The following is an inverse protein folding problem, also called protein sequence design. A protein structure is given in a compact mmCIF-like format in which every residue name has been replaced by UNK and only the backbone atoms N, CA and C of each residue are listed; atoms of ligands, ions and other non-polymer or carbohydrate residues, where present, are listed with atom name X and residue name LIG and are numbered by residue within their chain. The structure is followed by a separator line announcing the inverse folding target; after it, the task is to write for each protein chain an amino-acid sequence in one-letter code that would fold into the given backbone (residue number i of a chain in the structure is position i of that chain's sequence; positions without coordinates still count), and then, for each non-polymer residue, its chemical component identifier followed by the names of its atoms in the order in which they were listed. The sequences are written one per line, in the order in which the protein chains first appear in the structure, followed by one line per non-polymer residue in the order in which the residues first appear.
data_IF_439172927277
#
_entry.id   IF_439172927277
#
_cell.length_a   1.000
_cell.length_b   1.000
_cell.length_c   1.000
_cell.angle_alpha   90.00
_cell.angle_beta   90.00
_cell.angle_gamma   90.00
#
_symmetry.space_group_name_H-M   'P 1'
#
loop_
_entity.id
_entity.type
_entity.pdbx_description
1 polymer ?
#
# COMPACT_ATOMS: atom_id res chain seq x y z
N UNK A 1 19.10 -1.52 3.72
CA UNK A 1 19.59 -0.18 4.37
C UNK A 1 18.04 0.97 4.66
N UNK A 2 18.28 0.83 5.61
CA UNK A 2 17.09 1.99 6.48
C UNK A 2 17.85 3.45 6.73
N UNK A 3 16.88 4.43 6.41
CA UNK A 3 17.12 6.29 7.06
C UNK A 3 15.68 6.37 7.55
N UNK A 4 15.79 7.05 8.78
CA UNK A 4 14.68 7.46 9.33
C UNK A 4 14.85 9.30 9.17
N UNK A 5 13.91 9.70 8.28
CA UNK A 5 13.71 11.28 7.84
C UNK A 5 13.01 11.34 9.55
N UNK A 6 13.71 12.24 10.65
CA UNK A 6 12.77 12.31 11.74
C UNK A 6 11.95 13.77 12.04
N UNK A 7 10.84 13.41 12.52
CA UNK A 7 9.83 14.60 12.71
C UNK A 7 9.54 15.39 11.54
N UNK A 8 9.25 14.89 10.48
CA UNK A 8 8.96 15.35 9.27
C UNK A 8 7.34 16.26 9.42
N UNK A 9 7.48 17.43 9.26
CA UNK A 9 6.34 18.25 9.49
C UNK A 9 5.01 17.98 8.45
N UNK A 10 3.96 18.00 8.71
CA UNK A 10 2.99 17.55 7.94
C UNK A 10 2.15 19.08 7.97
N UNK A 11 2.55 20.10 6.96
CA UNK A 11 1.29 21.16 7.42
C UNK A 11 -0.44 20.93 7.44
N UNK A 12 -0.44 20.11 6.46
CA UNK A 12 -1.93 19.33 6.25
C UNK A 12 -2.34 19.30 7.31
N UNK A 13 -1.84 18.29 8.26
CA UNK A 13 -2.20 17.93 9.73
C UNK A 13 -1.94 18.46 10.72
N UNK A 14 -1.04 19.63 10.76
CA UNK A 14 -0.47 20.32 11.73
C UNK A 14 -0.14 19.10 12.72
N UNK A 15 0.95 18.56 12.57
CA UNK A 15 1.73 17.20 13.29
C UNK A 15 3.38 16.78 12.80
N UNK A 16 3.79 16.17 13.43
CA UNK A 16 5.21 15.61 12.95
C UNK A 16 5.09 14.00 12.86
N UNK A 17 6.15 13.01 11.97
CA UNK A 17 5.66 11.89 12.05
C UNK A 17 7.17 11.92 11.67
N UNK A 18 7.44 10.53 12.03
CA UNK A 18 9.31 9.92 11.82
C UNK A 18 8.65 9.30 10.37
N UNK A 19 9.56 8.89 9.00
CA UNK A 19 9.33 8.15 7.87
C UNK A 19 10.37 7.19 7.49
N UNK A 20 10.32 6.27 7.67
CA UNK A 20 11.44 5.06 7.31
C UNK A 20 11.18 4.83 5.84
N UNK A 21 12.48 5.50 5.43
CA UNK A 21 12.93 5.19 4.51
C UNK A 21 14.04 3.67 4.15
N UNK A 22 13.34 2.31 3.36
CA UNK A 22 14.47 1.26 3.35
C UNK A 22 14.79 1.52 1.60
N UNK A 23 15.91 1.26 1.76
CA UNK A 23 16.85 1.31 0.31
C UNK A 23 17.18 -0.26 -0.50
N UNK A 24 17.26 -0.07 -1.73
CA UNK A 24 17.36 -1.65 -2.31
C UNK A 24 19.49 -1.79 -2.02
N UNK A 25 19.51 -3.00 -1.94
CA UNK A 25 21.15 -4.01 -1.74
C UNK A 25 21.73 -2.60 -2.45
N UNK A 26 21.20 -2.70 -4.01
CA UNK A 26 21.98 -1.97 -5.03
C UNK A 26 22.06 -0.41 -5.01
N UNK A 27 21.83 0.21 -4.08
CA UNK A 27 21.73 1.64 -3.95
C UNK A 27 23.00 2.09 -3.27
N UNK A 28 23.94 2.06 -2.94
CA UNK A 28 25.32 1.90 -3.23
C UNK A 28 25.83 1.80 -4.36
N UNK A 29 25.99 1.27 -4.99
CA UNK A 29 26.59 0.68 -5.67
C UNK A 29 25.96 0.81 -7.10
N UNK A 30 24.56 1.21 -7.17
CA UNK A 30 23.76 1.36 -8.41
C UNK A 30 24.02 2.81 -9.38
N UNK A 31 25.61 3.55 -9.09
CA UNK A 31 25.53 4.85 -9.48
C UNK A 31 23.73 5.47 -9.60
N UNK A 32 23.71 6.12 -11.05
CA UNK A 32 22.26 6.48 -11.78
C UNK A 32 21.14 6.30 -11.21
N UNK A 33 21.01 5.06 -11.08
CA UNK A 33 19.98 4.07 -11.20
C UNK A 33 18.68 4.32 -10.09
N UNK A 34 17.40 4.64 -10.71
CA UNK A 34 16.47 5.08 -10.35
C UNK A 34 15.42 3.56 -9.97
N UNK A 35 14.33 3.59 -8.42
CA UNK A 35 13.81 2.82 -8.29
C UNK A 35 12.45 2.81 -7.95
N UNK A 36 11.29 1.69 -8.10
CA UNK A 36 10.47 1.56 -7.71
C UNK A 36 9.48 2.21 -6.22
N UNK A 37 8.76 3.01 -5.97
CA UNK A 37 9.15 2.72 -4.52
C UNK A 37 7.11 3.05 -4.33
N UNK A 38 7.04 2.19 -2.69
CA UNK A 38 5.95 1.84 -1.98
C UNK A 38 5.80 2.93 -0.79
N UNK A 39 5.06 3.40 -0.85
CA UNK A 39 4.12 4.41 0.33
C UNK A 39 3.60 3.14 1.11
N UNK A 40 3.88 2.93 2.34
CA UNK A 40 3.51 2.01 3.43
C UNK A 40 3.21 2.69 4.82
N UNK A 41 1.49 1.96 5.00
CA UNK A 41 1.20 2.96 6.47
C UNK A 41 1.85 2.16 7.34
N UNK A 42 1.79 3.00 8.37
CA UNK A 42 1.99 1.92 9.89
C UNK A 42 3.19 2.11 9.74
N UNK A 43 4.43 2.76 9.29
CA UNK A 43 5.86 2.73 9.14
C UNK A 43 6.42 2.15 10.17
N UNK A 44 6.28 2.27 11.89
CA UNK A 44 6.66 1.42 13.14
C UNK A 44 6.47 0.31 12.77
N UNK A 45 5.67 0.08 12.09
CA UNK A 45 4.92 -1.78 12.34
C UNK A 45 6.26 -2.64 11.73
N UNK A 46 6.93 -2.03 10.59
CA UNK A 46 7.73 -2.68 8.91
C UNK A 46 8.68 -3.61 9.35
N UNK A 47 9.84 -3.14 10.36
CA UNK A 47 10.83 -3.73 10.51
C UNK A 47 11.46 -3.61 11.97
N UNK A 48 11.02 -3.00 13.10
CA UNK A 48 11.56 -3.00 13.97
C UNK A 48 10.02 -3.30 15.36
N UNK A 49 10.66 -4.33 16.07
CA UNK A 49 9.87 -5.03 17.63
C UNK A 49 9.72 -3.81 18.15
N UNK A 50 10.59 -2.98 18.76
CA UNK A 50 10.61 -1.68 19.85
C UNK A 50 9.41 -0.70 19.10
N UNK A 51 9.31 -0.49 17.94
CA UNK A 51 7.84 0.40 17.61
C UNK A 51 7.26 -0.34 17.00
N UNK A 52 6.95 -1.15 16.77
CA UNK A 52 5.66 -2.61 16.50
C UNK A 52 4.70 -2.18 17.33
N UNK A 53 3.22 -2.71 17.18
CA UNK A 53 2.08 -2.38 17.93
C UNK A 53 1.84 -4.06 18.35
N UNK A 54 1.72 -4.87 17.46
CA UNK A 54 1.46 -6.26 17.43
C UNK A 54 2.34 -7.37 16.44
N UNK A 55 3.52 -6.68 16.56
CA UNK A 55 4.54 -7.59 15.55
C UNK A 55 4.93 -7.00 14.69
N UNK A 56 5.88 -7.29 13.78
CA UNK A 56 6.34 -6.77 12.61
C UNK A 56 6.14 -7.78 11.12
N UNK A 57 5.96 -6.82 10.03
CA UNK A 57 5.56 -6.65 8.84
C UNK A 57 7.24 -7.78 8.00
N UNK A 58 8.08 -7.71 8.85
CA UNK A 58 9.95 -8.44 8.45
C UNK A 58 9.49 -8.02 6.82
N UNK A 59 9.37 -6.76 7.04
CA UNK A 59 10.04 -6.22 5.85
C UNK A 59 11.10 -6.28 4.97
N UNK A 60 12.37 -6.05 5.75
CA UNK A 60 14.07 -6.50 5.48
C UNK A 60 14.28 -7.64 4.77
N UNK A 61 13.77 -9.24 5.53
CA UNK A 61 14.31 -9.74 4.73
C UNK A 61 13.23 -10.33 3.39
N UNK A 62 11.73 -9.51 3.29
CA UNK A 62 11.25 -9.81 2.16
C UNK A 62 11.59 -9.01 0.62
N UNK A 63 12.38 -7.53 1.32
CA UNK A 63 12.98 -6.95 0.14
C UNK A 63 14.44 -7.82 -0.46
N UNK A 64 15.22 -8.17 0.36
CA UNK A 64 15.98 -9.08 0.59
C UNK A 64 15.55 -10.10 -0.72
N UNK A 65 14.47 -10.92 -0.67
CA UNK A 65 13.91 -12.37 -1.03
C UNK A 65 14.18 -11.38 -2.81
N UNK A 66 13.00 -10.40 -2.67
CA UNK A 66 12.56 -9.95 -4.05
C UNK A 66 14.07 -9.20 -4.46
N UNK A 67 14.82 -8.51 -3.96
CA UNK A 67 16.28 -7.97 -4.49
C UNK A 67 17.18 -8.95 -5.28
N UNK A 68 16.92 -10.37 -5.03
CA UNK A 68 17.80 -11.62 -5.24
C UNK A 68 17.55 -12.25 -6.31
N UNK A 69 15.77 -11.94 -6.82
CA UNK A 69 14.85 -12.07 -8.30
C UNK A 69 14.85 -10.73 -9.06
N UNK A 70 15.87 -10.13 -8.63
CA UNK A 70 16.26 -8.69 -9.61
C UNK A 70 14.89 -7.49 -9.60
N UNK A 71 14.33 -7.63 -8.71
CA UNK A 71 13.15 -6.68 -8.12
C UNK A 71 13.52 -5.78 -7.02
N UNK A 72 14.27 -4.52 -7.40
CA UNK A 72 14.51 -3.68 -6.21
C UNK A 72 13.90 -2.45 -5.98
N UNK A 73 13.44 -1.97 -4.97
CA UNK A 73 12.82 -0.92 -4.56
C UNK A 73 12.68 0.04 -3.60
N UNK A 74 12.13 1.20 -3.82
CA UNK A 74 12.07 1.79 -2.38
C UNK A 74 10.89 1.64 -1.31
N UNK A 75 11.38 1.68 -0.29
CA UNK A 75 10.02 1.29 0.54
C UNK A 75 10.02 2.56 1.86
N UNK A 76 8.86 3.53 1.53
CA UNK A 76 8.47 4.93 2.80
C UNK A 76 7.62 4.40 3.41
N UNK A 77 8.32 3.76 5.07
CA UNK A 77 6.96 3.72 5.94
C UNK A 77 7.08 4.83 6.39
N UNK A 78 5.42 5.19 6.55
CA UNK A 78 4.74 6.53 7.22
C UNK A 78 4.64 5.75 8.14
N UNK A 79 4.82 6.41 9.45
CA UNK A 79 4.26 6.43 10.62
C UNK A 79 3.11 7.16 10.70
N UNK A 80 2.04 6.75 11.56
CA UNK A 80 1.00 7.00 11.75
C UNK A 80 0.74 8.15 12.76
N UNK A 81 -0.12 8.84 12.99
CA UNK A 81 -0.18 10.28 13.86
C UNK A 81 -0.47 9.77 15.34
N UNK A 82 -0.07 8.55 16.17
CA UNK A 82 -0.65 8.38 17.24
C UNK A 82 -2.26 8.08 17.08
N UNK A 83 -2.78 9.03 18.15
CA UNK A 83 -4.57 8.88 18.29
C UNK A 83 -4.85 9.41 17.21
N UNK A 84 -4.31 10.36 16.39
CA UNK A 84 -5.08 10.36 14.64
C UNK A 84 -5.01 9.55 14.22
N UNK A 85 -4.65 8.01 13.98
CA UNK A 85 -4.62 7.39 13.44
C UNK A 85 -6.23 6.77 12.81
N UNK A 86 -6.85 6.76 13.32
CA UNK A 86 -8.15 6.42 12.59
C UNK A 86 -9.12 7.57 11.94
N UNK A 87 -8.58 8.88 12.37
CA UNK A 87 -9.12 10.39 11.66
C UNK A 87 -7.69 9.97 10.43
N UNK A 88 -6.94 9.68 10.54
CA UNK A 88 -6.16 9.93 9.16
C UNK A 88 -6.44 9.08 8.32
N UNK A 89 -6.83 7.47 8.72
CA UNK A 89 -6.97 6.41 7.77
C UNK A 89 -7.87 6.13 7.28
N UNK A 90 -8.97 7.39 7.22
CA UNK A 90 -10.22 7.59 6.77
C UNK A 90 -10.66 8.98 6.11
N UNK A 91 -10.99 8.97 5.26
CA UNK A 91 -11.84 10.34 4.45
C UNK A 91 -13.29 9.77 4.95
N UNK A 92 -14.21 9.19 5.45
CA UNK A 92 -15.16 9.18 5.58
C UNK A 92 -15.44 9.43 7.42
N UNK A 93 -16.05 9.90 8.10
CA UNK A 93 -16.15 10.17 9.21
C UNK A 93 -17.27 8.50 10.01
N UNK A 94 -17.22 8.36 11.01
CA UNK A 94 -17.64 7.66 11.66
C UNK A 94 -18.28 7.58 12.89
N UNK A 95 -19.48 7.71 13.61
CA UNK A 95 -19.91 8.38 14.85
C UNK A 95 -19.26 7.76 15.89
N UNK A 96 -18.94 6.20 15.92
CA UNK A 96 -18.42 5.66 17.20
C UNK A 96 -16.64 5.59 17.23
N UNK A 97 -16.20 5.75 15.68
CA UNK A 97 -14.67 5.40 15.74
C UNK A 97 -13.80 6.88 15.21
N UNK A 98 -14.90 7.64 14.91
CA UNK A 98 -13.81 9.14 14.24
C UNK A 98 -13.82 8.86 13.00
N UNK A 99 -12.38 9.15 12.04
CA UNK A 99 -12.42 9.55 11.15
C UNK A 99 -12.84 10.62 10.36
N UNK A 100 -12.52 10.79 9.28
CA UNK A 100 -12.62 12.24 8.36
C UNK A 100 -11.62 12.92 7.64
N UNK A 101 -10.41 12.64 8.53
CA UNK A 101 -9.12 13.46 8.15
C UNK A 101 -8.27 12.75 7.07
N UNK A 102 -8.77 11.72 6.18
CA UNK A 102 -8.17 11.02 5.19
C UNK A 102 -7.82 12.36 4.08
N UNK A 103 -8.29 13.07 3.45
CA UNK A 103 -7.97 13.65 2.55
C UNK A 103 -6.68 14.56 3.04
N UNK A 104 -6.70 15.39 4.28
CA UNK A 104 -5.45 16.01 4.74
C UNK A 104 -4.40 15.03 4.77
N UNK A 105 -4.69 13.75 5.24
CA UNK A 105 -3.49 13.19 5.21
C UNK A 105 -2.98 12.67 4.06
N UNK A 106 -3.59 12.37 2.78
CA UNK A 106 -3.21 12.07 1.69
C UNK A 106 -2.79 13.13 0.92
N UNK A 107 -3.57 15.08 0.54
CA UNK A 107 -2.63 15.81 0.83
C UNK A 107 -0.97 15.80 1.47
N UNK A 108 -1.08 15.41 2.47
CA UNK A 108 0.27 15.71 3.03
C UNK A 108 1.55 14.59 2.40
N UNK A 109 1.10 13.38 2.01
CA UNK A 109 1.81 12.38 1.31
C UNK A 109 1.82 12.61 -0.28
N UNK A 110 0.80 13.37 -0.51
CA UNK A 110 0.86 13.55 -1.84
C UNK A 110 1.85 15.24 -2.28
N UNK A 111 1.74 16.09 -1.35
CA UNK A 111 1.98 17.32 -1.75
C UNK A 111 3.33 17.61 -1.23
N UNK A 112 3.59 17.20 0.15
CA UNK A 112 4.73 17.22 0.88
C UNK A 112 5.67 16.11 1.13
N UNK A 113 5.33 14.99 1.64
CA UNK A 113 5.92 13.82 1.86
C UNK A 113 7.00 13.29 0.11
N UNK A 114 6.35 13.04 -0.91
CA UNK A 114 6.55 12.29 -2.26
C UNK A 114 7.19 13.50 -2.70
N UNK A 115 7.47 14.58 -3.09
CA UNK A 115 8.03 15.37 -3.73
C UNK A 115 9.00 15.97 -2.80
N UNK A 116 9.37 15.54 -1.44
CA UNK A 116 10.65 15.51 -0.55
C UNK A 116 11.54 14.18 -0.49
N UNK A 117 10.99 13.42 -0.87
CA UNK A 117 11.49 11.67 -1.14
C UNK A 117 12.17 11.94 -2.41
N UNK A 118 10.93 12.32 -3.46
CA UNK A 118 11.53 12.14 -5.18
C UNK A 118 12.76 13.56 -5.11
N UNK A 119 13.50 13.95 -4.36
CA UNK A 119 14.38 15.00 -4.28
C UNK A 119 15.34 14.40 -3.31
N UNK A 120 15.18 13.58 -2.08
CA UNK A 120 15.89 12.92 -1.51
C UNK A 120 17.12 11.80 -2.04
N UNK A 121 16.05 11.10 -2.92
CA UNK A 121 16.12 9.62 -2.95
C UNK A 121 15.97 8.87 -4.39
N UNK A 122 16.67 8.60 -5.23
CA UNK A 122 16.70 8.11 -6.68
C UNK A 122 15.23 6.78 -6.61
N UNK A 123 14.59 7.87 -6.65
CA UNK A 123 13.04 7.41 -7.37
C UNK A 123 12.46 7.65 -8.58
N UNK A 124 11.79 7.19 -9.02
CA UNK A 124 11.05 6.69 -10.36
C UNK A 124 9.83 7.26 -9.82
N UNK A 125 9.48 8.51 -10.13
CA UNK A 125 8.38 9.62 -9.44
C UNK A 125 7.35 9.01 -10.22
N UNK A 126 6.84 8.74 -11.05
CA UNK A 126 5.77 7.97 -12.39
C UNK A 126 5.03 7.21 -11.64
N UNK A 127 3.62 7.76 -11.67
CA UNK A 127 2.72 6.94 -11.31
C UNK A 127 2.57 5.41 -11.50
N UNK A 128 2.76 4.95 -12.33
CA UNK A 128 3.55 3.33 -12.82
C UNK A 128 4.32 2.96 -11.95
N UNK A 129 5.22 3.59 -11.53
CA UNK A 129 6.32 3.16 -10.72
C UNK A 129 5.58 3.61 -9.13
N UNK A 130 4.83 4.39 -8.85
CA UNK A 130 4.76 4.26 -7.55
C UNK A 130 3.58 3.69 -7.15
N UNK A 131 3.48 3.10 -5.70
CA UNK A 131 2.53 2.47 -5.14
C UNK A 131 2.29 3.34 -3.51
N UNK A 132 0.74 2.69 -3.20
CA UNK A 132 0.84 2.81 -1.79
C UNK A 132 0.17 1.99 -1.14
N UNK A 133 0.32 1.56 -0.04
CA UNK A 133 0.08 -0.11 0.72
C UNK A 133 -0.25 -0.24 2.42
N UNK A 134 -1.24 -0.76 2.69
CA UNK A 134 -1.13 -0.84 4.07
C UNK A 134 -2.50 -2.08 4.23
N UNK A 135 -2.82 -2.12 5.38
CA UNK A 135 -3.55 -3.26 5.96
C UNK A 135 -4.79 -2.42 6.93
N UNK A 136 -5.86 -3.44 7.01
CA UNK A 136 -6.73 -2.75 8.05
C UNK A 136 -7.38 -1.73 7.81
N UNK A 137 -6.90 -0.40 8.22
CA UNK A 137 -7.36 1.03 7.84
C UNK A 137 -6.57 1.61 7.28
N UNK A 138 -4.92 1.07 7.11
CA UNK A 138 -4.11 1.00 5.93
C UNK A 138 -4.40 0.30 4.83
N UNK A 139 -5.30 -0.27 4.67
CA UNK A 139 -5.35 -0.80 3.05
C UNK A 139 -6.65 0.14 2.93
N UNK A 140 -7.60 0.24 3.79
CA UNK A 140 -8.86 1.14 3.37
C UNK A 140 -8.21 2.61 2.73
N UNK A 141 -7.32 3.75 3.30
CA UNK A 141 -6.82 4.72 2.65
C UNK A 141 -6.12 4.57 1.68
N UNK A 142 -5.26 3.14 1.60
CA UNK A 142 -4.55 3.22 0.71
C UNK A 142 -5.24 3.00 -0.55
N UNK A 143 -6.59 2.31 -0.60
CA UNK A 143 -7.66 1.57 -1.63
C UNK A 143 -8.39 3.09 -2.01
N UNK A 144 -8.27 3.99 -1.27
CA UNK A 144 -9.12 5.21 -1.55
C UNK A 144 -8.09 6.39 -2.00
N UNK A 145 -7.14 6.02 -1.46
CA UNK A 145 -5.89 7.39 -2.20
C UNK A 145 -5.31 6.63 -3.68
N UNK A 146 -5.84 5.40 -4.06
CA UNK A 146 -5.69 5.03 -5.60
C UNK A 146 -6.84 5.23 -6.84
N UNK A 147 -7.65 5.58 -6.04
CA UNK A 147 -9.27 6.14 -6.47
C UNK A 147 -8.79 7.53 -6.55
N UNK A 148 -8.58 8.26 -5.81
CA UNK A 148 -8.37 9.83 -5.14
C UNK A 148 -7.32 10.19 -6.47
N UNK A 149 -6.11 9.74 -6.13
CA UNK A 149 -5.09 10.37 -7.20
C UNK A 149 -4.41 9.70 -7.93
N UNK A 150 -4.84 9.22 -8.87
CA UNK A 150 -4.45 8.23 -9.87
C UNK A 150 -3.32 8.17 -10.47
N UNK A 151 -3.01 9.72 -10.66
CA UNK A 151 -1.59 10.45 -11.44
C UNK A 151 -0.69 10.31 -10.26
N UNK A 152 -1.16 10.31 -9.12
CA UNK A 152 0.32 10.02 -8.14
C UNK A 152 0.30 8.21 -7.49
N UNK A 153 -0.71 7.58 -7.54
CA UNK A 153 -0.62 6.27 -7.32
C UNK A 153 -1.05 5.61 -8.85
N UNK A 154 -0.37 4.72 -9.42
CA UNK A 154 -0.92 3.82 -10.19
C UNK A 154 -1.08 2.64 -9.82
N UNK A 155 -0.67 1.96 -8.40
CA UNK A 155 -0.90 0.48 -7.60
C UNK A 155 -0.72 0.82 -6.28
N UNK A 156 -1.75 -0.45 -5.92
CA UNK A 156 -2.40 -0.10 -4.22
C UNK A 156 -2.14 -1.59 -4.18
N UNK A 157 -1.85 -2.06 -2.81
CA UNK A 157 -1.47 -2.74 -1.79
C UNK A 157 -2.60 -2.59 -1.05
N UNK A 158 -3.77 -3.58 -0.53
CA UNK A 158 -4.63 -3.73 0.42
C UNK A 158 -5.06 -4.92 1.19
N UNK A 159 -4.47 -4.79 1.89
CA UNK A 159 -4.47 -6.14 2.69
C UNK A 159 -5.24 -6.14 3.74
N UNK A 160 -6.36 -6.65 3.80
CA UNK A 160 -7.43 -7.08 4.75
C UNK A 160 -8.05 -5.63 5.39
N UNK A 161 -8.13 -5.52 4.21
CA UNK A 161 -9.20 -3.54 4.29
C UNK A 161 -10.30 -3.35 5.29
N UNK A 162 -10.38 -2.61 6.54
CA UNK A 162 -11.51 -2.33 7.37
C UNK A 162 -12.75 -1.59 6.13
N UNK A 163 -13.20 -2.46 5.33
CA UNK A 163 -14.12 -2.40 4.27
C UNK A 163 -15.68 -1.45 5.65
N UNK A 164 -15.59 -2.33 6.31
CA UNK A 164 -17.02 -2.30 7.19
C UNK A 164 -17.26 -0.93 7.94
N UNK A 165 -15.56 0.02 7.61
CA UNK A 165 -15.70 1.37 8.47
C UNK A 165 -16.81 2.67 7.83
N UNK A 166 -17.33 3.18 8.59
CA UNK A 166 -18.17 4.27 8.65
C UNK A 166 -19.49 3.42 7.31
N UNK A 167 -19.26 2.69 7.84
CA UNK A 167 -21.03 1.60 7.29
C UNK A 167 -20.74 1.32 5.58
N UNK A 168 -19.39 0.69 5.70
CA UNK A 168 -18.74 0.80 3.97
C UNK A 168 -18.70 1.90 2.86
N UNK A 169 -18.84 2.99 3.84
CA UNK A 169 -18.74 4.39 2.99
C UNK A 169 -17.95 4.22 1.57
N UNK A 170 -16.67 3.41 2.18
CA UNK A 170 -15.73 3.18 0.68
C UNK A 170 -16.16 2.69 -0.73
N UNK A 171 -17.72 1.50 -0.62
CA UNK A 171 -18.01 0.57 -1.59
C UNK A 171 -18.46 1.92 -2.17
N UNK A 172 -19.37 2.77 -1.84
CA UNK A 172 -20.31 3.99 -1.97
C UNK A 172 -19.29 4.35 -3.24
N UNK A 173 -18.60 5.46 -2.58
CA UNK A 173 -17.12 5.97 -3.58
C UNK A 173 -16.70 5.14 -4.28
N UNK A 174 -16.48 3.96 -4.50
CA UNK A 174 -15.63 3.44 -5.63
C UNK A 174 -16.66 3.66 -7.07
N UNK A 175 -17.90 2.98 -6.07
CA UNK A 175 -19.39 2.84 -6.84
C UNK A 175 -19.39 4.17 -8.23
N UNK A 176 -19.60 4.95 -6.99
CA UNK A 176 -18.92 6.60 -7.94
C UNK A 176 -18.08 6.89 -8.92
N UNK A 177 -17.00 6.50 -8.58
CA UNK A 177 -15.74 7.27 -9.44
C UNK A 177 -15.48 6.42 -10.53
N UNK A 178 -14.84 6.96 -11.26
CA UNK A 178 -14.26 6.23 -12.68
C UNK A 178 -12.85 5.51 -11.95
N UNK A 179 -13.20 4.11 -12.81
CA UNK A 179 -12.02 3.51 -12.47
C UNK A 179 -10.57 3.42 -13.16
N UNK A 180 -9.55 4.08 -12.29
CA UNK A 180 -8.34 4.97 -12.53
C UNK A 180 -7.87 3.05 -12.93
N UNK A 181 -6.37 3.41 -13.90
CA UNK A 181 -5.87 2.57 -14.28
C UNK A 181 -4.93 2.08 -13.43
N UNK A 182 -4.51 0.48 -13.91
CA UNK A 182 -3.07 0.24 -12.90
C UNK A 182 -3.86 -0.85 -12.10
N UNK A 183 -3.21 -1.36 -10.99
CA UNK A 183 -2.92 -2.85 -10.32
C UNK A 183 -3.66 -2.39 -8.73
N UNK A 184 -4.41 -3.05 -8.76
CA UNK A 184 -4.62 -3.23 -6.97
C UNK A 184 -4.08 -5.08 -6.82
N UNK A 185 -3.86 -4.76 -5.45
CA UNK A 185 -3.83 -6.11 -4.78
C UNK A 185 -4.82 -6.05 -3.73
N UNK A 186 -5.68 -7.36 -3.76
CA UNK A 186 -6.45 -7.39 -2.20
C UNK A 186 -5.88 -8.67 -1.95
N UNK A 187 -6.17 -8.83 -0.48
CA UNK A 187 -6.27 -9.65 -0.03
C UNK A 187 -7.01 -9.55 1.21
N UNK A 188 -7.52 -10.83 1.75
CA UNK A 188 -8.05 -11.38 3.39
C UNK A 188 -7.62 -12.75 3.84
N UNK A 189 -7.15 -12.48 5.63
CA UNK A 189 -7.23 -14.08 5.86
C UNK A 189 -8.82 -14.46 6.27
N UNK A 190 -8.70 -15.84 6.08
CA UNK A 190 -9.87 -16.22 6.20
C UNK A 190 -10.65 -17.07 7.45
N UNK A 191 -9.52 -16.53 8.77
CA UNK A 191 -9.70 -16.60 10.18
C UNK A 191 -9.65 -15.62 10.59
N UNK A 192 -10.06 -14.06 9.75
CA UNK A 192 -9.46 -12.68 10.73
C UNK A 192 -11.49 -12.31 11.58
N UNK A 193 -12.14 -13.68 10.99
CA UNK A 193 -13.59 -13.47 11.83
C UNK A 193 -14.85 -12.87 11.27
N UNK A 194 -16.11 -12.40 11.93
CA UNK A 194 -16.67 -11.35 11.18
C UNK A 194 -17.28 -11.55 9.72
N UNK A 195 -17.51 -10.53 9.44
CA UNK A 195 -17.84 -10.29 8.06
C UNK A 195 -16.34 -10.27 7.02
N UNK A 196 -15.16 -10.24 7.90
CA UNK A 196 -13.96 -9.31 6.51
C UNK A 196 -14.29 -9.86 5.44
N UNK A 197 -13.97 -11.33 5.48
CA UNK A 197 -13.84 -12.15 4.20
C UNK A 197 -15.48 -11.66 3.24
N UNK A 198 -16.25 -11.68 3.46
CA UNK A 198 -17.72 -11.16 2.99
C UNK A 198 -17.05 -9.45 2.52
N UNK A 199 -16.48 -8.67 3.25
CA UNK A 199 -16.30 -7.34 2.60
C UNK A 199 -15.60 -7.35 1.59
N UNK A 200 -14.54 -8.18 1.80
CA UNK A 200 -13.14 -8.07 1.12
C UNK A 200 -13.71 -9.10 -0.57
N UNK A 201 -14.39 -9.95 -0.49
CA UNK A 201 -15.22 -10.74 -1.51
C UNK A 201 -16.00 -9.50 -2.10
N UNK A 202 -16.99 -8.67 -1.71
CA UNK A 202 -17.79 -7.50 -2.31
C UNK A 202 -17.13 -6.83 -3.06
N UNK A 203 -15.81 -6.26 -2.30
CA UNK A 203 -15.31 -5.21 -2.76
C UNK A 203 -14.55 -5.70 -3.99
N UNK A 204 -13.88 -7.21 -4.23
CA UNK A 204 -13.41 -7.22 -5.25
C UNK A 204 -14.24 -7.52 -6.41
N UNK A 205 -15.77 -7.97 -5.93
CA UNK A 205 -16.67 -7.99 -6.48
C UNK A 205 -16.93 -6.56 -7.76
N UNK A 206 -17.08 -5.38 -6.77
CA UNK A 206 -17.39 -4.15 -7.25
C UNK A 206 -16.19 -4.25 -8.23
N UNK A 207 -14.70 -3.82 -7.67
CA UNK A 207 -13.87 -3.95 -8.78
C UNK A 207 -13.71 -4.12 -9.94
N UNK A 208 -14.20 -5.51 -9.97
CA UNK A 208 -14.10 -6.21 -11.40
C UNK A 208 -15.43 -6.01 -12.49
N UNK A 209 -16.73 -5.43 -11.45
CA UNK A 209 -17.52 -4.62 -12.04
C UNK A 209 -17.20 -3.00 -13.11
N UNK A 210 -16.16 -2.50 -11.97
CA UNK A 210 -15.68 -1.17 -12.51
C UNK A 210 -14.64 -1.36 -13.75
N UNK A 211 -14.44 -2.91 -13.98
CA UNK A 211 -13.22 -3.16 -15.57
C UNK A 211 -12.36 -3.40 -15.04
N UNK A 212 -12.17 -4.11 -13.51
CA UNK A 212 -10.56 -4.59 -13.11
C UNK A 212 -10.69 -6.30 -13.58
N UNK A 213 -9.42 -6.53 -14.57
CA UNK A 213 -9.59 -7.58 -15.10
C UNK A 213 -9.06 -8.83 -14.17
N UNK A 214 -9.51 -9.54 -13.35
CA UNK A 214 -8.38 -10.31 -12.82
C UNK A 214 -7.31 -11.11 -13.18
N UNK A 215 -5.98 -10.88 -12.46
CA UNK A 215 -4.90 -11.62 -12.74
C UNK A 215 -5.30 -13.36 -12.18
N UNK A 216 -4.59 -14.12 -13.16
CA UNK A 216 -4.90 -15.26 -13.17
C UNK A 216 -3.92 -15.96 -13.14
N UNK A 217 -2.38 -15.48 -12.79
CA UNK A 217 -1.02 -16.22 -13.18
C UNK A 217 -0.74 -16.54 -12.00
N UNK A 218 -1.26 -16.43 -10.77
CA UNK A 218 -1.11 -16.92 -9.18
C UNK A 218 -0.53 -18.51 -9.15
N UNK A 219 -0.73 -19.08 -10.51
CA UNK A 219 0.00 -20.15 -10.51
C UNK A 219 1.27 -20.75 -11.86
N UNK A 220 1.72 -19.61 -12.18
CA UNK A 220 2.87 -19.77 -12.68
C UNK A 220 4.35 -19.03 -12.20
N UNK A 221 5.20 -20.03 -11.75
CA UNK A 221 6.55 -19.48 -11.41
C UNK A 221 7.02 -19.64 -12.92
N UNK A 222 7.64 -18.12 -12.67
CA UNK A 222 9.10 -18.03 -13.78
C UNK A 222 8.25 -17.54 -15.40
N UNK A 223 8.44 -16.28 -15.60
CA UNK A 223 8.51 -15.81 -16.76
C UNK A 223 9.79 -14.94 -16.99
N UNK A 224 10.43 -14.71 -18.06
CA UNK A 224 11.55 -14.25 -17.62
C UNK A 224 11.48 -12.54 -18.12
N UNK A 225 12.09 -11.95 -17.63
CA UNK A 225 12.27 -10.35 -17.52
C UNK A 225 12.46 -10.08 -18.98
N UNK A 226 12.04 -9.43 -20.00
CA UNK A 226 11.74 -8.96 -21.36
C UNK A 226 10.50 -8.27 -22.03
N UNK A 227 10.02 -7.92 -21.62
CA UNK A 227 8.97 -6.98 -22.90
C UNK A 227 8.33 -5.92 -21.92
N UNK A 228 8.87 -4.84 -22.04
CA UNK A 228 8.50 -3.60 -21.85
C UNK A 228 8.38 -2.76 -22.69
N UNK A 229 7.10 -2.55 -23.54
CA UNK A 229 6.42 -1.53 -24.17
C UNK A 229 4.77 -2.05 -24.92
N UNK A 230 3.90 -1.85 -23.59
CA UNK A 230 2.67 -1.99 -24.96
C UNK A 230 1.60 -0.90 -23.68
N UNK A 231 0.63 -0.53 -24.44
CA UNK A 231 -0.31 0.68 -23.90
C UNK A 231 -0.62 0.48 -21.95
N UNK A 232 -0.89 1.69 -21.58
CA UNK A 232 -1.37 1.54 -19.97
C UNK A 232 -1.96 0.19 -20.00
N UNK A 233 -1.53 -0.76 -18.63
CA UNK A 233 -2.28 -1.73 -18.56
C UNK A 233 -3.71 -1.53 -18.59
N UNK A 234 -4.58 -2.72 -19.13
CA UNK A 234 -6.39 -2.55 -18.42
C UNK A 234 -5.72 -3.10 -17.02
N UNK A 235 -6.68 -2.34 -16.06
CA UNK A 235 -6.60 -2.10 -14.69
C UNK A 235 -6.84 -3.66 -14.94
N UNK A 236 -5.77 -3.98 -13.29
CA UNK A 236 -5.41 -5.45 -12.96
C UNK A 236 -6.10 -5.63 -11.41
N UNK A 237 -6.75 -6.73 -11.04
CA UNK A 237 -6.96 -7.05 -9.57
C UNK A 237 -6.29 -8.67 -9.68
N UNK A 238 -5.33 -8.35 -8.43
CA UNK A 238 -5.12 -9.96 -7.65
C UNK A 238 -5.88 -9.61 -6.66
N UNK A 239 -6.77 -10.60 -6.62
CA UNK A 239 -7.41 -11.04 -4.88
C UNK A 239 -7.14 -12.57 -4.58
N UNK A 240 -6.44 -12.48 -3.37
CA UNK A 240 -6.11 -13.75 -2.51
C UNK A 240 -6.89 -14.03 -1.26
N UNK A 241 -7.49 -15.22 -1.33
CA UNK A 241 -8.07 -15.21 0.19
C UNK A 241 -6.99 -16.36 1.49
N UNK A 242 -6.26 -16.15 2.16
CA UNK A 242 -5.35 -16.91 3.00
C UNK A 242 -6.32 -17.91 3.73
N UNK A 243 -6.43 -18.83 3.81
CA UNK A 243 -7.13 -19.89 4.63
C UNK A 243 -6.49 -20.35 6.08
N UNK A 244 -5.26 -19.61 6.38
CA UNK A 244 -4.59 -20.03 7.32
C UNK A 244 -4.76 -18.22 7.96
N UNK A 245 -4.69 -17.26 7.65
CA UNK A 245 -4.12 -16.16 7.95
C UNK A 245 -5.36 -15.32 8.41
N UNK A 246 -4.92 -14.83 9.84
CA UNK A 246 -5.32 -14.09 11.01
C UNK A 246 -5.24 -12.47 10.44
N UNK A 247 -6.08 -11.56 11.40
CA UNK A 247 -5.61 -10.01 11.12
C UNK A 247 -5.01 -9.68 12.30
N UNK A 248 -3.17 -9.82 11.14
CA UNK A 248 -2.10 -9.60 12.12
C UNK A 248 -0.94 -9.42 11.08
N UNK A 249 0.12 -8.70 11.93
CA UNK A 249 1.23 -8.53 11.27
C UNK A 249 2.26 -9.57 10.60
N UNK A 250 2.07 -10.81 11.67
CA UNK A 250 2.75 -12.11 10.96
C UNK A 250 2.26 -12.64 9.56
N UNK A 251 0.29 -12.51 9.57
CA UNK A 251 -0.27 -12.65 8.39
C UNK A 251 0.10 -11.98 7.11
N UNK A 252 0.08 -10.74 7.52
CA UNK A 252 0.08 -9.90 6.61
C UNK A 252 2.13 -9.95 5.57
N UNK A 253 3.07 -10.14 6.97
CA UNK A 253 4.05 -10.44 6.38
C UNK A 253 4.47 -11.63 5.36
N UNK A 254 3.91 -12.86 5.70
CA UNK A 254 3.70 -13.80 4.53
C UNK A 254 2.87 -14.10 3.75
N UNK A 255 2.12 -12.76 3.23
CA UNK A 255 1.78 -12.42 2.04
C UNK A 255 2.64 -11.28 1.21
N UNK A 256 3.05 -10.86 1.88
CA UNK A 256 3.54 -9.70 1.44
C UNK A 256 4.36 -9.48 0.09
N UNK A 257 5.42 -10.35 0.38
CA UNK A 257 6.29 -10.66 -0.82
C UNK A 257 5.51 -10.92 -2.49
N UNK A 258 4.84 -11.75 -2.47
CA UNK A 258 3.84 -12.33 -3.50
C UNK A 258 2.81 -10.47 -3.96
N UNK A 259 2.55 -9.80 -2.83
CA UNK A 259 1.45 -8.58 -3.02
C UNK A 259 2.79 -7.63 -3.77
N UNK A 260 3.64 -7.59 -3.45
CA UNK A 260 4.74 -6.56 -3.92
C UNK A 260 5.12 -7.22 -5.02
N UNK A 261 5.31 -8.13 -5.30
CA UNK A 261 5.56 -8.93 -6.67
C UNK A 261 5.01 -8.49 -7.93
N UNK A 262 3.72 -8.74 -7.16
CA UNK A 262 2.51 -8.84 -8.25
C UNK A 262 2.32 -6.89 -9.14
N UNK A 263 2.78 -6.11 -8.14
CA UNK A 263 2.82 -5.01 -7.98
C UNK A 263 3.17 -4.25 -8.77
N UNK A 264 4.88 -4.80 -8.53
CA UNK A 264 5.97 -4.05 -9.31
C UNK A 264 6.84 -4.81 -10.19
N UNK A 265 5.99 -6.09 -10.79
CA UNK A 265 6.87 -6.76 -11.79
C UNK A 265 5.92 -5.97 -13.43
#
# INVERSE_FOLDING_TARGET
MKRTLKNVWSPQRRNRRDVDVYLPTSYRSGGSRRYPVVYMQDGQNLSDPATAFAGTWDLEPTLERLAARGLEIIVVGVHHGGEERLNEFSPFPDRRYGGGAGESYLSFLVETLKPRVDRLFRTRPQCDDTAIFGSSMGGLISLYAFFRYPAVFGRAGVMSPSVWFAQSAILDYIAAEKAPGGRVYLDVGLREGGNTARNARNLARLLVRKGFRRDTRAKRATSPAGERHAKRPSSLLRYVEDAGGGHQEAAWAYRLEGALDFLLD
#
